data_IF_262234344446
#
_entry.id   IF_262234344446
#
_cell.length_a   1.000
_cell.length_b   1.000
_cell.length_c   1.000
_cell.angle_alpha   90.00
_cell.angle_beta   90.00
_cell.angle_gamma   90.00
#
_symmetry.space_group_name_H-M   'P 1'
#
loop_
_entity.id
_entity.type
_entity.pdbx_description
1 polymer ?
#
# COMPACT_ATOMS: atom_id res chain seq x y z
N UNK A 1 25.49 -19.82 -6.92
CA UNK A 1 24.42 -20.67 -5.91
C UNK A 1 23.65 -20.00 -5.46
N UNK A 2 22.14 -19.46 -6.29
CA UNK A 2 20.96 -19.22 -5.38
C UNK A 2 19.98 -20.63 -4.89
N UNK A 3 20.41 -20.65 -3.75
CA UNK A 3 19.76 -21.57 -3.06
C UNK A 3 18.16 -20.76 -2.92
N UNK A 4 17.46 -21.60 -3.64
CA UNK A 4 15.99 -21.04 -3.45
C UNK A 4 15.40 -21.50 -2.39
N UNK A 5 15.48 -20.09 -1.90
CA UNK A 5 14.52 -19.83 -0.29
C UNK A 5 12.86 -20.21 -0.85
N UNK A 6 12.79 -20.74 0.26
CA UNK A 6 11.26 -21.49 -0.02
C UNK A 6 10.52 -19.81 0.02
N UNK A 7 8.77 -20.41 -0.89
CA UNK A 7 8.19 -19.21 -1.07
C UNK A 7 7.55 -18.19 0.56
N UNK A 8 8.03 -19.16 1.39
CA UNK A 8 7.35 -18.23 2.72
C UNK A 8 8.44 -17.73 3.21
N UNK A 9 9.66 -18.17 3.07
CA UNK A 9 10.84 -17.19 3.63
C UNK A 9 10.58 -16.12 2.64
N UNK A 10 10.49 -15.87 1.09
CA UNK A 10 10.14 -15.04 0.58
C UNK A 10 9.46 -13.70 0.73
N UNK A 11 8.17 -14.01 1.34
CA UNK A 11 6.99 -13.58 1.63
C UNK A 11 7.43 -12.27 2.88
N UNK A 12 7.96 -13.16 4.05
CA UNK A 12 8.48 -12.57 5.44
C UNK A 12 9.34 -11.52 4.99
N UNK A 13 11.07 -12.12 3.90
CA UNK A 13 11.56 -10.73 3.63
C UNK A 13 11.36 -9.71 3.30
N UNK A 14 10.54 -9.92 1.89
CA UNK A 14 9.66 -9.17 1.36
C UNK A 14 8.53 -8.17 2.46
N UNK A 15 7.85 -8.76 3.48
CA UNK A 15 7.26 -8.03 4.19
C UNK A 15 7.79 -7.02 5.12
N UNK A 16 9.74 -7.71 5.90
CA UNK A 16 10.08 -6.94 6.38
C UNK A 16 10.66 -5.64 5.73
N UNK A 17 10.60 -5.85 4.46
CA UNK A 17 11.55 -4.60 3.90
C UNK A 17 10.06 -3.90 3.65
N UNK A 18 9.05 -4.06 3.20
CA UNK A 18 7.62 -3.32 3.55
C UNK A 18 7.62 -2.26 4.93
N UNK A 19 7.55 -3.27 6.05
CA UNK A 19 7.44 -2.56 7.06
C UNK A 19 8.70 -1.39 7.70
N UNK A 20 9.70 -1.60 6.76
CA UNK A 20 10.96 -0.50 7.04
C UNK A 20 10.79 0.16 5.88
N UNK A 21 10.63 0.19 4.81
CA UNK A 21 10.13 1.53 4.19
C UNK A 21 9.04 2.03 5.07
N UNK A 22 8.05 1.87 5.30
CA UNK A 22 7.24 2.55 5.52
C UNK A 22 7.35 2.86 7.34
N UNK A 23 8.18 2.29 7.87
CA UNK A 23 8.63 2.93 9.32
C UNK A 23 9.59 4.31 8.56
N UNK A 24 10.25 4.41 8.27
CA UNK A 24 10.61 5.21 7.16
C UNK A 24 9.25 6.61 6.99
N UNK A 25 8.75 5.91 5.89
CA UNK A 25 7.55 6.72 5.42
C UNK A 25 7.17 7.83 6.58
N UNK A 26 6.87 6.76 7.65
CA UNK A 26 6.49 7.36 9.42
C UNK A 26 7.28 8.52 9.97
N UNK A 27 8.13 8.01 9.48
CA UNK A 27 9.50 9.02 10.28
C UNK A 27 9.70 10.76 9.65
N UNK A 28 9.41 10.21 8.13
CA UNK A 28 9.54 11.65 6.94
C UNK A 28 7.98 12.34 7.06
N UNK A 29 6.82 11.73 7.11
CA UNK A 29 5.48 12.38 7.73
C UNK A 29 5.32 13.02 9.05
N UNK A 30 6.26 12.66 10.00
CA UNK A 30 5.96 13.61 11.12
C UNK A 30 7.12 14.51 11.19
N UNK A 31 8.18 14.40 10.08
CA UNK A 31 9.07 15.88 10.03
C UNK A 31 8.31 16.79 8.96
N UNK A 32 7.43 16.47 8.57
CA UNK A 32 6.67 17.09 7.55
C UNK A 32 6.47 18.39 8.23
N UNK A 33 5.92 18.63 9.62
CA UNK A 33 6.24 19.26 10.73
C UNK A 33 7.31 20.60 10.99
N UNK A 34 8.59 20.10 10.56
CA UNK A 34 9.23 21.35 10.82
C UNK A 34 10.12 21.03 9.39
N UNK A 35 10.10 20.77 8.62
CA UNK A 35 10.45 20.90 7.01
C UNK A 35 9.20 20.70 5.56
N UNK A 36 9.13 21.82 5.15
CA UNK A 36 7.91 21.61 3.95
C UNK A 36 7.99 20.78 3.04
N UNK A 37 7.28 20.63 1.88
CA UNK A 37 6.60 19.43 1.11
C UNK A 37 7.62 18.44 0.90
N UNK A 38 8.80 18.96 0.97
CA UNK A 38 9.92 17.98 0.46
C UNK A 38 9.89 16.69 1.29
N UNK A 39 9.56 16.98 2.82
CA UNK A 39 9.21 15.83 3.82
C UNK A 39 7.63 14.51 3.12
N UNK A 40 6.92 15.86 3.22
CA UNK A 40 6.12 14.71 2.78
C UNK A 40 6.18 13.99 1.19
N UNK A 41 6.84 14.49 0.41
CA UNK A 41 7.39 13.77 -0.66
C UNK A 41 7.92 12.85 -0.54
N UNK A 42 9.28 12.78 0.36
CA UNK A 42 9.79 11.35 1.19
C UNK A 42 9.45 10.07 2.07
N UNK A 43 8.51 10.78 2.44
CA UNK A 43 7.85 10.46 2.92
C UNK A 43 6.66 8.53 2.12
N UNK A 44 6.46 10.04 1.01
CA UNK A 44 5.08 9.50 0.17
C UNK A 44 6.08 8.27 -0.60
N UNK A 45 7.31 8.54 -0.99
CA UNK A 45 8.12 7.78 -1.73
C UNK A 45 8.88 7.02 -0.58
N UNK A 46 9.05 6.82 0.69
CA UNK A 46 9.40 5.64 1.20
C UNK A 46 8.04 4.43 1.35
N UNK A 47 6.95 5.16 1.82
CA UNK A 47 5.91 4.22 1.30
C UNK A 47 5.61 3.55 0.19
N UNK A 48 5.54 4.15 -0.85
CA UNK A 48 5.51 3.42 -2.46
C UNK A 48 6.29 2.03 -2.25
N UNK A 49 7.72 2.71 -2.00
CA UNK A 49 8.64 1.40 -2.24
C UNK A 49 8.21 0.44 -0.73
N UNK A 50 8.02 0.83 0.42
CA UNK A 50 7.54 -0.35 1.29
C UNK A 50 6.04 -0.96 0.45
N UNK A 51 5.16 -0.06 -0.60
CA UNK A 51 4.20 -0.90 -1.27
C UNK A 51 4.48 -1.84 -2.09
N UNK A 52 5.97 -1.48 -2.71
CA UNK A 52 6.06 -2.54 -3.86
C UNK A 52 7.00 -3.59 -3.34
N UNK A 53 7.23 -3.37 -1.89
CA UNK A 53 8.17 -4.74 -1.16
C UNK A 53 6.83 -5.97 -0.78
N UNK A 54 5.50 -5.00 -0.30
CA UNK A 54 4.48 -5.53 -0.55
C UNK A 54 4.02 -6.79 -1.69
N UNK A 55 3.79 -6.20 -2.62
CA UNK A 55 3.96 -6.36 -4.16
C UNK A 55 4.76 -7.42 -4.21
N UNK A 56 5.82 -7.09 -3.87
CA UNK A 56 7.05 -8.13 -4.43
C UNK A 56 6.97 -9.80 -3.37
N UNK A 57 6.61 -9.75 -2.10
CA UNK A 57 5.98 -10.29 -1.12
C UNK A 57 4.36 -11.30 -1.47
N UNK A 58 3.73 -10.48 -2.02
CA UNK A 58 2.13 -10.87 -2.74
C UNK A 58 2.76 -12.47 -3.71
N UNK A 59 3.54 -11.92 -4.64
CA UNK A 59 3.97 -12.14 -5.91
C UNK A 59 4.73 -13.44 -5.84
N UNK A 60 4.96 -14.04 -4.21
CA UNK A 60 5.99 -15.07 -4.39
C UNK A 60 5.10 -15.78 -4.37
N UNK A 61 3.72 -15.87 -4.06
CA UNK A 61 2.78 -16.88 -3.45
C UNK A 61 1.69 -16.52 -4.77
N UNK A 62 1.72 -16.29 -6.27
CA UNK A 62 0.56 -15.71 -7.22
C UNK A 62 0.64 -17.45 -7.86
N UNK A 63 -0.99 -17.32 -7.63
CA UNK A 63 -1.66 -18.55 -8.17
C UNK A 63 -1.85 -18.10 -9.91
N UNK A 64 -1.98 -18.81 -10.87
CA UNK A 64 -1.89 -18.56 -12.13
C UNK A 64 -3.17 -17.95 -12.65
N UNK A 65 -4.12 -17.86 -12.41
CA UNK A 65 -5.14 -16.82 -11.93
C UNK A 65 -5.00 -15.34 -11.93
N UNK A 66 -5.05 -14.60 -13.07
CA UNK A 66 -4.55 -13.57 -12.88
C UNK A 66 -5.65 -12.49 -12.38
N UNK A 67 -7.34 -12.97 -12.37
CA UNK A 67 -7.90 -12.04 -11.28
C UNK A 67 -8.19 -10.78 -12.07
N UNK A 68 -8.56 -10.78 -13.46
CA UNK A 68 -9.04 -9.88 -13.71
C UNK A 68 -9.93 -8.63 -13.52
N UNK A 69 -11.40 -9.61 -12.94
CA UNK A 69 -11.67 -8.80 -12.39
C UNK A 69 -11.40 -7.98 -10.85
N UNK A 70 -11.00 -8.33 -10.18
CA UNK A 70 -10.53 -7.87 -9.27
C UNK A 70 -9.17 -6.57 -9.07
N UNK A 71 -8.17 -6.94 -10.62
CA UNK A 71 -7.65 -5.56 -11.19
C UNK A 71 -8.90 -4.70 -12.26
N UNK A 72 -9.54 -4.80 -12.19
CA UNK A 72 -10.42 -3.51 -12.98
C UNK A 72 -11.20 -3.18 -12.03
N UNK A 73 -11.74 -3.46 -11.04
CA UNK A 73 -12.46 -2.88 -9.71
C UNK A 73 -11.20 -2.57 -8.68
N UNK A 74 -9.90 -2.48 -8.43
CA UNK A 74 -8.96 -1.62 -8.02
C UNK A 74 -8.28 -0.94 -8.63
N UNK A 75 -8.17 -0.99 -9.90
CA UNK A 75 -7.71 0.63 -10.81
C UNK A 75 -8.86 1.51 -11.42
N UNK A 76 -10.73 0.60 -11.08
CA UNK A 76 -11.64 1.66 -11.17
C UNK A 76 -11.80 2.37 -9.98
N UNK A 77 -11.49 2.15 -9.23
CA UNK A 77 -11.58 2.26 -7.48
C UNK A 77 -10.51 3.73 -7.39
N UNK A 78 -9.08 3.12 -7.58
CA UNK A 78 -8.07 4.36 -7.93
C UNK A 78 -8.24 5.13 -9.06
N UNK A 79 -8.18 5.04 -10.18
CA UNK A 79 -8.91 6.40 -11.37
C UNK A 79 -10.02 7.40 -10.61
N UNK A 80 -10.82 6.93 -9.95
CA UNK A 80 -12.27 7.50 -9.38
C UNK A 80 -11.83 8.54 -8.35
N UNK A 81 -10.87 7.54 -7.37
CA UNK A 81 -10.45 8.69 -6.60
C UNK A 81 -9.33 9.68 -6.35
N UNK A 82 -8.43 9.15 -7.24
CA UNK A 82 -7.61 10.39 -8.07
C UNK A 82 -8.26 11.22 -9.00
N UNK A 83 -9.47 10.78 -9.77
CA UNK A 83 -10.55 12.35 -10.18
C UNK A 83 -10.90 13.00 -9.01
N UNK A 84 -11.10 12.84 -7.96
CA UNK A 84 -11.73 13.12 -6.82
C UNK A 84 -10.45 14.00 -6.64
N UNK A 85 -9.40 13.59 -6.18
CA UNK A 85 -8.35 14.89 -6.08
C UNK A 85 -7.77 15.76 -7.10
N UNK A 86 -8.05 14.97 -8.36
CA UNK A 86 -7.34 16.08 -9.38
C UNK A 86 -7.56 17.70 -9.27
N UNK A 87 -8.37 17.67 -8.95
CA UNK A 87 -8.75 19.87 -8.96
C UNK A 87 -7.72 20.47 -8.05
N UNK A 88 -7.81 19.35 -6.91
CA UNK A 88 -7.07 20.12 -5.22
C UNK A 88 -5.54 19.85 -6.05
N UNK A 89 -4.96 18.96 -6.80
CA UNK A 89 -3.15 18.61 -6.61
C UNK A 89 -2.94 20.14 -7.57
N UNK A 90 -1.35 20.50 -6.88
CA UNK A 90 -0.50 21.19 -7.61
C UNK A 90 -0.26 20.33 -9.05
N UNK A 91 0.49 20.97 -10.18
CA UNK A 91 0.35 20.31 -11.29
C UNK A 91 1.47 19.22 -11.00
N UNK A 92 2.58 19.67 -10.22
CA UNK A 92 3.94 19.06 -10.02
C UNK A 92 3.84 17.77 -9.23
N UNK A 93 2.53 17.46 -8.56
CA UNK A 93 2.05 16.21 -7.56
C UNK A 93 1.14 15.37 -8.23
N UNK A 94 0.61 15.60 -9.65
CA UNK A 94 -0.45 15.02 -10.15
C UNK A 94 0.59 13.58 -10.89
N UNK A 95 1.52 13.85 -11.44
CA UNK A 95 2.23 12.53 -11.79
C UNK A 95 2.78 11.31 -10.60
N UNK A 96 3.63 12.24 -9.45
CA UNK A 96 3.47 11.12 -8.28
C UNK A 96 2.48 10.49 -7.29
N UNK A 97 1.00 11.38 -7.15
CA UNK A 97 -0.24 10.63 -7.09
C UNK A 97 -0.44 9.57 -8.18
N UNK A 98 -0.44 10.37 -9.11
CA UNK A 98 -1.14 8.56 -10.05
C UNK A 98 -0.24 7.54 -10.05
N UNK A 99 1.27 8.05 -10.02
CA UNK A 99 1.88 6.28 -9.62
C UNK A 99 1.67 5.30 -8.59
N UNK A 100 1.68 6.35 -6.90
CA UNK A 100 1.57 6.12 -5.82
C UNK A 100 -0.31 5.10 -5.98
N UNK A 101 -1.17 6.04 -6.38
CA UNK A 101 -2.16 5.46 -6.56
C UNK A 101 -2.56 3.88 -7.26
N UNK A 102 -1.94 3.69 -8.60
CA UNK A 102 -1.20 3.19 -9.61
C UNK A 102 -0.60 1.88 -8.48
N UNK A 103 -0.02 1.98 -7.85
CA UNK A 103 1.20 1.44 -6.61
C UNK A 103 0.34 0.74 -5.91
N UNK A 104 -0.56 1.16 -4.94
CA UNK A 104 -1.56 0.67 -4.16
C UNK A 104 -2.61 -0.17 -4.62
N UNK A 105 -2.95 0.42 -6.17
CA UNK A 105 -4.19 -0.25 -7.05
C UNK A 105 -3.40 -2.06 -7.27
N UNK A 106 -2.18 -1.45 -7.39
CA UNK A 106 -1.64 -3.18 -7.74
C UNK A 106 -1.11 -4.08 -6.64
N UNK A 107 -0.89 -3.50 -5.64
CA UNK A 107 -0.65 -4.16 -4.33
C UNK A 107 -2.10 -4.69 -4.08
N UNK A 108 -3.09 -4.14 -3.98
CA UNK A 108 -4.53 -4.88 -3.56
C UNK A 108 -4.58 -6.03 -4.54
N UNK A 109 -4.57 -5.72 -6.18
CA UNK A 109 -5.05 -6.98 -6.98
C UNK A 109 -3.76 -7.96 -6.73
N UNK A 110 -2.37 -7.85 -6.15
CA UNK A 110 -1.37 -8.95 -5.81
C UNK A 110 -2.17 -9.47 -4.82
N UNK A 111 -2.68 -8.68 -3.81
CA UNK A 111 -2.96 -9.80 -2.49
C UNK A 111 -3.86 -10.51 -2.77
N UNK A 112 -4.90 -10.34 -3.63
CA UNK A 112 -5.83 -11.69 -4.41
C UNK A 112 -5.46 -12.09 -5.17
N UNK A 113 -4.53 -12.31 -5.93
CA UNK A 113 -4.00 -13.44 -6.26
C UNK A 113 -3.15 -13.92 -5.69
N UNK A 114 -2.97 -14.32 -4.72
CA UNK A 114 -2.35 -15.36 -3.55
C UNK A 114 -3.71 -16.22 -2.82
N UNK A 115 -4.77 -15.59 -3.16
CA UNK A 115 -5.78 -16.38 -2.73
C UNK A 115 -5.39 -17.54 -3.43
N UNK A 116 -6.37 -19.10 -2.95
CA UNK A 116 -6.19 -20.63 -3.27
C UNK A 116 -4.55 -20.76 -3.43
N UNK A 117 -3.68 -20.29 -3.10
CA UNK A 117 -2.81 -20.48 -3.10
C UNK A 117 -2.16 -22.08 -2.41
N UNK A 118 -1.82 -22.87 -2.94
CA UNK A 118 -1.98 -24.04 -2.23
C UNK A 118 -1.11 -25.04 -1.48
N UNK A 119 -0.33 -24.02 -0.39
CA UNK A 119 0.89 -24.13 0.32
C UNK A 119 1.14 -23.20 1.22
N UNK A 120 0.12 -22.46 1.33
CA UNK A 120 -0.31 -21.57 2.02
C UNK A 120 -1.42 -21.57 2.63
N UNK A 121 -1.43 -21.28 3.97
CA UNK A 121 -2.77 -21.32 4.75
C UNK A 121 -4.10 -20.55 4.44
N UNK A 122 -5.04 -20.56 4.29
CA UNK A 122 -5.94 -20.21 3.70
C UNK A 122 -5.95 -18.50 4.37
N UNK A 123 -6.25 -18.71 5.89
CA UNK A 123 -6.28 -16.95 6.85
C UNK A 123 -5.25 -16.38 6.93
N UNK A 124 -3.85 -16.56 6.28
CA UNK A 124 -3.36 -15.99 5.91
C UNK A 124 -3.02 -15.17 4.98
N UNK A 125 -3.46 -16.14 3.99
CA UNK A 125 -4.26 -15.27 2.38
C UNK A 125 -5.08 -14.19 2.64
N UNK A 126 -6.30 -14.31 4.01
CA UNK A 126 -7.74 -13.54 3.84
C UNK A 126 -6.86 -12.15 4.39
N UNK A 127 -5.62 -12.67 5.53
CA UNK A 127 -5.37 -11.52 6.33
C UNK A 127 -4.76 -10.37 5.58
N UNK A 128 -3.84 -10.81 4.20
CA UNK A 128 -2.95 -10.42 3.23
C UNK A 128 -3.95 -9.85 2.77
N UNK A 129 -5.35 -9.76 2.04
CA UNK A 129 -6.10 -9.23 1.56
C UNK A 129 -6.81 -8.46 2.27
N UNK A 130 -6.86 -8.68 3.59
CA UNK A 130 -7.76 -7.98 4.65
C UNK A 130 -6.99 -6.29 4.96
N UNK A 131 -5.54 -6.94 4.75
CA UNK A 131 -4.19 -5.55 5.43
C UNK A 131 -3.96 -4.56 3.97
N UNK A 132 -3.82 -5.06 2.65
CA UNK A 132 -3.58 -4.28 1.75
C UNK A 132 -5.17 -3.62 1.47
N UNK A 133 -6.11 -3.94 2.12
CA UNK A 133 -7.60 -2.95 1.80
C UNK A 133 -7.41 -2.31 3.31
N UNK A 134 -7.20 -2.25 4.27
CA UNK A 134 -6.76 -1.45 4.90
C UNK A 134 -5.46 -0.04 4.81
N UNK A 135 -4.83 -0.57 3.88
CA UNK A 135 -4.02 0.44 3.91
C UNK A 135 -4.46 1.17 2.41
N UNK A 136 -5.26 0.97 1.36
CA UNK A 136 -5.95 1.45 0.52
C UNK A 136 -7.13 2.04 1.04
N UNK A 137 -7.75 1.84 2.47
CA UNK A 137 -8.41 3.11 3.38
C UNK A 137 -7.80 3.63 3.59
N UNK A 138 -6.34 3.54 4.41
CA UNK A 138 -5.44 4.46 5.32
C UNK A 138 -4.70 5.61 4.28
N UNK A 139 -4.22 4.75 3.57
CA UNK A 139 -3.75 5.94 2.11
C UNK A 139 -4.86 7.29 1.31
N UNK A 140 -6.12 6.24 1.12
CA UNK A 140 -7.14 7.35 0.78
C UNK A 140 -7.51 8.66 1.86
N UNK A 141 -7.56 8.10 3.29
CA UNK A 141 -7.69 8.73 4.39
C UNK A 141 -6.53 10.32 4.44
N UNK A 142 -5.47 9.72 4.11
CA UNK A 142 -4.07 10.51 4.19
C UNK A 142 -4.40 11.60 3.19
N UNK A 143 -4.84 10.97 1.91
CA UNK A 143 -4.63 12.02 0.79
C UNK A 143 -5.85 12.90 1.09
N UNK A 144 -7.13 12.43 1.47
CA UNK A 144 -8.30 13.19 1.16
C UNK A 144 -7.92 14.32 2.42
N UNK A 145 -6.99 13.83 3.67
CA UNK A 145 -7.12 15.22 4.22
C UNK A 145 -5.92 15.56 4.04
N UNK A 146 -4.88 15.68 2.91
CA UNK A 146 -3.64 15.89 2.92
C UNK A 146 -4.53 17.04 1.75
N UNK A 147 -5.33 16.72 0.42
CA UNK A 147 -5.19 17.36 -0.64
C UNK A 147 -6.89 17.83 -0.80
N UNK A 148 -7.78 17.80 -0.19
CA UNK A 148 -9.39 17.96 -0.64
C UNK A 148 -9.27 19.15 0.98
N UNK A 149 -9.69 17.91 2.12
CA UNK A 149 -9.97 19.06 3.70
C UNK A 149 -9.61 17.98 4.49
N UNK A 150 -8.74 19.21 5.74
CA UNK A 150 -8.53 18.91 7.10
C UNK A 150 -9.77 17.29 7.19
N UNK A 151 -9.65 16.82 7.72
CA UNK A 151 -10.30 15.61 7.80
C UNK A 151 -10.30 15.54 10.30
N UNK A 152 -11.59 15.99 10.55
CA UNK A 152 -11.43 15.55 12.37
C UNK A 152 -11.04 14.48 12.71
N UNK A 153 -10.07 14.30 13.32
CA UNK A 153 -8.61 13.24 13.90
C UNK A 153 -8.42 12.26 12.84
N UNK A 154 -8.01 12.96 11.31
CA UNK A 154 -7.54 12.08 10.51
C UNK A 154 -5.82 11.79 10.47
N UNK A 155 -4.99 12.18 11.75
CA UNK A 155 -4.17 11.43 11.68
C UNK A 155 -4.43 10.14 12.48
N UNK A 156 -5.20 10.03 13.34
CA UNK A 156 -5.39 8.85 14.36
C UNK A 156 -6.36 7.98 12.91
N UNK A 157 -7.23 8.16 12.63
CA UNK A 157 -7.81 6.79 11.38
C UNK A 157 -7.16 6.60 10.83
N UNK A 158 -6.20 7.53 10.07
CA UNK A 158 -4.80 7.05 9.41
C UNK A 158 -4.11 6.19 9.97
N UNK A 159 -3.27 6.14 11.16
CA UNK A 159 -2.71 5.56 12.34
C UNK A 159 -3.51 4.34 12.28
N UNK A 160 -4.55 3.99 12.61
CA UNK A 160 -5.48 2.77 12.97
C UNK A 160 -5.55 1.88 11.92
N UNK A 161 -6.24 2.70 10.84
CA UNK A 161 -6.20 1.53 9.88
C UNK A 161 -5.10 1.40 9.09
N UNK A 162 -4.23 2.00 9.21
CA UNK A 162 -2.51 1.92 8.73
C UNK A 162 -1.85 0.61 9.55
N UNK A 163 -1.69 0.95 10.90
CA UNK A 163 -0.71 -0.38 11.74
C UNK A 163 -1.79 -1.56 11.76
N UNK A 164 -3.30 -1.55 11.77
CA UNK A 164 -4.04 -2.52 11.18
C UNK A 164 -3.90 -3.48 9.92
N UNK A 165 -3.12 -2.69 8.77
CA UNK A 165 -3.11 -3.24 7.63
C UNK A 165 -1.85 -3.62 7.67
N UNK A 166 -0.31 -3.40 8.47
CA UNK A 166 0.76 -3.91 8.63
C UNK A 166 0.53 -5.19 9.27
N UNK A 167 -0.27 -4.85 10.79
CA UNK A 167 -0.45 -6.13 11.20
C UNK A 167 -1.24 -7.38 10.81
N UNK A 168 -2.14 -6.90 9.70
CA UNK A 168 -2.46 -8.32 8.93
C UNK A 168 -1.64 -8.94 8.02
N UNK A 169 -0.78 -8.17 7.27
CA UNK A 169 -0.07 -8.18 6.01
C UNK A 169 1.03 -9.45 6.90
N UNK A 170 1.81 -8.60 7.97
CA UNK A 170 2.37 -9.50 8.79
C UNK A 170 2.58 -10.91 9.71
N UNK A 171 1.12 -11.49 8.99
CA UNK A 171 0.35 -12.48 9.74
C UNK A 171 -0.27 -13.61 8.98
#
# INVERSE_FOLDING_TARGET
>A
GTAGKSPHHRYSWFTMLGLIGSAFGDGFLELEAIGKDLFFLLGLGSFLVGHWFYVLAFSSEFVHDRRLLAAVVCYVYATGFVAILWPHLKPELRIPVLFYAATIATMLWSSTRRLRHPHTHALSQRRGVLGALLFVVSDSILAYDKFVTRLPQGKLMVMVTYYSAQFFIAL
#
